data_IF_061960615199
#
_entry.id   IF_061960615199
#
_cell.length_a   1.000
_cell.length_b   1.000
_cell.length_c   1.000
_cell.angle_alpha   90.00
_cell.angle_beta   90.00
_cell.angle_gamma   90.00
#
_symmetry.space_group_name_H-M   'P 1'
#
loop_
_entity.id
_entity.type
_entity.pdbx_description
1 polymer ?
#
# COMPACT_ATOMS: atom_id res chain seq x y z
N UNK A 1 -6.18 -27.64 33.50
CA UNK A 1 -5.12 -27.90 32.06
C UNK A 1 -5.69 -26.94 31.12
N UNK A 2 -5.55 -26.20 31.10
CA UNK A 2 -6.48 -25.53 29.80
C UNK A 2 -5.14 -24.89 29.11
N UNK A 3 -4.77 -25.08 28.26
CA UNK A 3 -3.43 -25.20 26.78
C UNK A 3 -4.24 -24.10 26.27
N UNK A 4 -3.56 -22.59 26.85
CA UNK A 4 -3.64 -21.27 25.91
C UNK A 4 -2.72 -21.92 24.34
N UNK A 5 -3.55 -22.68 23.67
CA UNK A 5 -2.61 -21.97 22.76
C UNK A 5 -3.28 -20.84 21.84
N UNK A 6 -2.38 -19.80 22.29
CA UNK A 6 -1.67 -19.01 21.21
C UNK A 6 -1.97 -18.85 19.98
N UNK A 7 -3.18 -18.60 19.51
CA UNK A 7 -3.97 -18.77 17.94
C UNK A 7 -3.06 -17.25 17.55
N UNK A 8 -2.38 -17.73 16.76
CA UNK A 8 -1.20 -16.91 15.55
C UNK A 8 -2.87 -15.76 15.17
N UNK A 9 -2.68 -14.44 15.46
CA UNK A 9 -3.78 -13.59 14.70
C UNK A 9 -3.81 -14.03 13.11
N UNK A 10 -5.10 -14.10 12.42
CA UNK A 10 -5.21 -14.02 11.32
C UNK A 10 -4.64 -13.46 10.61
N UNK A 11 -4.03 -13.70 9.22
CA UNK A 11 -3.98 -12.49 8.26
C UNK A 11 -4.42 -12.47 7.24
N UNK A 12 -4.62 -10.52 7.10
CA UNK A 12 -5.22 -10.23 6.11
C UNK A 12 -4.18 -9.46 4.93
N UNK A 13 -4.38 -9.91 3.56
CA UNK A 13 -3.37 -9.09 3.05
C UNK A 13 -4.64 -7.67 2.49
N UNK A 14 -3.89 -6.77 2.25
CA UNK A 14 -4.49 -5.38 1.49
C UNK A 14 -3.48 -4.60 0.91
N UNK A 15 -4.36 -3.98 -0.47
CA UNK A 15 -3.23 -3.22 -1.31
C UNK A 15 -4.53 -1.97 -1.53
N UNK A 16 -3.47 -1.02 -1.98
CA UNK A 16 -4.62 0.12 -3.07
C UNK A 16 -3.98 0.71 -4.07
N UNK A 17 -5.08 0.98 -4.85
CA UNK A 17 -4.79 1.56 -5.93
C UNK A 17 -5.15 2.76 -5.77
N UNK A 18 -4.00 4.21 -6.42
CA UNK A 18 -4.35 5.38 -5.99
C UNK A 18 -4.61 6.05 -7.54
N UNK A 19 -4.61 7.44 -6.95
CA UNK A 19 -4.65 8.40 -8.21
C UNK A 19 -3.08 8.90 -9.04
N UNK A 20 -2.30 8.70 -8.08
CA UNK A 20 -1.08 9.50 -7.93
C UNK A 20 -0.22 9.01 -6.69
N UNK A 21 1.32 8.92 -6.95
CA UNK A 21 1.99 8.61 -5.62
C UNK A 21 2.34 10.12 -4.40
N UNK A 22 1.29 11.23 -4.91
CA UNK A 22 1.35 12.37 -4.25
C UNK A 22 0.81 12.60 -2.94
N UNK A 23 0.81 13.26 -1.77
CA UNK A 23 0.45 13.29 -0.77
C UNK A 23 -0.89 13.71 -0.49
N UNK A 24 -2.05 13.73 -1.44
CA UNK A 24 -3.34 14.36 -1.65
C UNK A 24 -3.46 13.11 -2.63
N UNK A 25 -3.12 12.01 -3.05
CA UNK A 25 -3.79 10.98 -3.75
C UNK A 25 -5.20 10.62 -3.30
N UNK A 26 -6.11 10.05 -3.81
CA UNK A 26 -7.21 9.81 -3.63
C UNK A 26 -6.88 7.99 -3.85
N UNK A 27 -7.55 7.47 -2.55
CA UNK A 27 -8.01 5.81 -3.32
C UNK A 27 -8.93 5.43 -4.17
N UNK A 28 -8.15 4.68 -5.34
CA UNK A 28 -9.33 4.79 -6.43
C UNK A 28 -10.04 3.09 -6.27
N UNK A 29 -8.98 2.47 -5.16
CA UNK A 29 -9.25 0.84 -5.24
C UNK A 29 -8.61 0.41 -4.19
N UNK A 30 -9.30 -0.43 -3.33
CA UNK A 30 -9.52 -1.11 -2.08
C UNK A 30 -9.42 -2.68 -2.10
N UNK A 31 -8.83 -3.42 -2.06
CA UNK A 31 -8.91 -4.94 -1.75
C UNK A 31 -8.06 -5.18 -0.60
N UNK A 32 -8.66 -6.51 -0.03
CA UNK A 32 -8.16 -7.27 0.67
C UNK A 32 -8.53 -8.93 0.41
N UNK A 33 -7.68 -9.67 1.31
CA UNK A 33 -8.22 -11.30 1.11
C UNK A 33 -7.56 -11.58 2.12
N UNK A 34 -8.10 -12.47 2.88
CA UNK A 34 -7.95 -13.86 3.97
C UNK A 34 -8.40 -14.89 3.22
N UNK A 35 -7.92 -16.05 3.12
CA UNK A 35 -7.85 -17.46 2.64
C UNK A 35 -9.23 -17.16 1.20
N UNK A 36 -9.99 -17.70 1.33
CA UNK A 36 -10.99 -17.75 -0.13
C UNK A 36 -11.69 -16.37 0.61
N UNK A 37 -12.11 -15.80 1.76
CA UNK A 37 -12.29 -14.45 1.64
C UNK A 37 -11.81 -13.51 0.77
N UNK A 38 -12.72 -12.28 0.21
CA UNK A 38 -12.38 -11.25 -0.82
C UNK A 38 -13.28 -10.01 -0.49
N UNK A 39 -12.64 -8.82 -0.35
CA UNK A 39 -12.80 -7.43 -0.39
C UNK A 39 -12.32 -6.70 -1.54
N UNK A 40 -13.06 -6.28 -2.30
CA UNK A 40 -13.24 -5.69 -3.93
C UNK A 40 -13.69 -4.25 -3.92
N UNK A 41 -13.37 -3.20 -3.58
CA UNK A 41 -13.98 -1.87 -3.66
C UNK A 41 -13.55 -1.09 -4.37
N UNK A 42 -14.51 -0.15 -5.18
CA UNK A 42 -13.68 1.05 -6.22
C UNK A 42 -14.42 1.88 -5.56
N UNK A 43 -13.88 3.22 -5.99
CA UNK A 43 -14.32 4.77 -5.52
C UNK A 43 -13.99 5.80 -6.70
N UNK A 44 -15.00 6.35 -6.80
CA UNK A 44 -14.67 7.57 -7.66
C UNK A 44 -13.61 8.29 -6.85
N UNK A 45 -12.47 8.88 -7.28
CA UNK A 45 -11.67 9.67 -6.68
C UNK A 45 -12.46 11.40 -6.59
N UNK A 46 -11.86 12.42 -6.04
CA UNK A 46 -12.19 13.38 -5.97
C UNK A 46 -11.48 14.44 -6.89
N UNK A 47 -9.84 13.85 -6.99
CA UNK A 47 -8.56 14.58 -7.58
C UNK A 47 -8.42 13.91 -8.90
N UNK A 48 -7.66 14.35 -10.17
CA UNK A 48 -7.38 14.27 -11.52
C UNK A 48 -6.37 12.67 -11.20
N UNK A 49 -7.06 12.15 -11.61
CA UNK A 49 -6.00 10.62 -12.18
C UNK A 49 -5.13 11.16 -12.72
N UNK A 50 -3.77 10.77 -12.40
CA UNK A 50 -2.33 10.99 -12.80
C UNK A 50 -2.42 10.43 -13.85
N UNK A 51 -1.26 10.90 -15.24
CA UNK A 51 -1.27 9.87 -16.61
C UNK A 51 -0.75 8.50 -16.09
N UNK A 52 0.06 8.31 -14.77
CA UNK A 52 1.06 7.61 -14.91
C UNK A 52 0.32 6.34 -14.21
N UNK A 53 -0.59 6.51 -13.20
CA UNK A 53 -1.20 5.90 -12.83
C UNK A 53 -2.08 5.29 -13.52
N UNK A 54 -3.06 6.23 -13.94
CA UNK A 54 -4.21 5.76 -15.32
C UNK A 54 -3.27 4.67 -16.35
N UNK A 55 -2.25 4.86 -16.79
CA UNK A 55 -1.36 3.47 -17.45
C UNK A 55 -1.19 2.60 -16.80
N UNK A 56 -0.94 2.54 -15.20
CA UNK A 56 -0.36 1.18 -15.14
C UNK A 56 -1.35 0.60 -14.47
N UNK A 57 -3.08 1.07 -13.53
CA UNK A 57 -3.84 0.16 -13.24
C UNK A 57 -5.08 0.42 -14.09
N UNK A 58 -5.06 0.71 -15.42
CA UNK A 58 -6.01 0.88 -16.37
C UNK A 58 -7.22 2.06 -16.20
N UNK A 59 -7.03 2.78 -14.47
CA UNK A 59 -8.20 3.23 -14.06
C UNK A 59 -8.35 4.62 -15.15
N UNK A 60 -9.82 4.76 -15.03
CA UNK A 60 -9.44 6.19 -15.58
C UNK A 60 -11.41 7.02 -15.55
N UNK A 61 -11.45 7.83 -15.05
CA UNK A 61 -12.68 8.80 -14.76
C UNK A 61 -13.22 9.44 -15.71
N UNK A 62 -14.67 9.35 -16.48
CA UNK A 62 -15.32 10.16 -17.22
C UNK A 62 -16.52 10.24 -16.84
N UNK A 63 -17.59 11.70 -16.71
CA UNK A 63 -18.81 12.07 -16.35
C UNK A 63 -18.39 11.70 -15.10
N UNK A 64 -17.71 11.98 -14.20
CA UNK A 64 -17.90 10.69 -12.71
C UNK A 64 -18.40 9.79 -12.52
N UNK A 65 -17.67 8.79 -13.64
CA UNK A 65 -17.88 6.83 -13.57
C UNK A 65 -16.44 6.79 -13.59
N UNK A 66 -16.10 5.81 -12.98
CA UNK A 66 -14.85 5.00 -12.91
C UNK A 66 -15.40 4.05 -13.97
N UNK A 67 -14.07 3.86 -14.50
CA UNK A 67 -13.86 2.58 -16.16
C UNK A 67 -12.42 1.90 -15.38
N UNK A 68 -12.26 0.75 -15.39
CA UNK A 68 -11.38 -0.03 -15.58
C UNK A 68 -11.04 -0.99 -16.83
N UNK A 69 -9.90 -0.21 -17.86
CA UNK A 69 -9.97 -0.97 -18.57
C UNK A 69 -10.81 -0.89 -19.62
N UNK A 70 -11.79 0.73 -19.75
CA UNK A 70 -12.94 1.08 -20.44
C UNK A 70 -13.94 0.18 -20.10
N UNK A 71 -14.17 -0.49 -18.96
CA UNK A 71 -15.55 -1.17 -18.49
C UNK A 71 -15.75 -0.59 -17.54
N UNK A 72 -17.46 0.36 -17.14
CA UNK A 72 -17.77 1.02 -16.40
C UNK A 72 -18.14 -0.24 -15.04
N UNK A 73 -17.00 0.28 -13.29
CA UNK A 73 -17.22 -0.56 -12.33
C UNK A 73 -18.25 0.18 -11.48
N UNK A 74 -18.95 -0.80 -10.68
CA UNK A 74 -19.63 0.07 -9.39
C UNK A 74 -18.74 0.23 -8.26
N UNK A 75 -18.74 1.56 -7.45
CA UNK A 75 -18.61 2.36 -7.01
C UNK A 75 -18.95 2.77 -5.78
N UNK A 76 -18.27 2.44 -4.95
CA UNK A 76 -18.65 3.29 -3.28
C UNK A 76 -18.35 4.73 -2.65
N UNK A 77 -18.82 5.29 -1.95
CA UNK A 77 -18.45 6.48 -1.42
C UNK A 77 -16.75 5.80 -0.88
N UNK A 78 -16.27 6.77 -0.30
CA UNK A 78 -14.94 6.51 0.58
C UNK A 78 -15.27 5.75 2.12
N UNK A 79 -16.28 6.21 2.71
CA UNK A 79 -16.65 6.29 4.00
C UNK A 79 -17.59 4.78 3.73
N UNK A 80 -18.18 4.37 3.10
CA UNK A 80 -18.56 3.38 2.77
C UNK A 80 -17.56 2.07 2.73
N UNK A 81 -16.54 2.97 1.77
CA UNK A 81 -15.52 1.74 1.26
C UNK A 81 -14.53 1.13 3.16
N UNK A 82 -14.36 2.37 3.77
CA UNK A 82 -13.57 2.45 5.21
C UNK A 82 -14.28 1.38 5.91
N UNK A 83 -15.68 1.99 5.88
CA UNK A 83 -16.64 1.04 7.36
C UNK A 83 -16.88 -0.57 6.53
N UNK A 84 -16.98 -0.72 5.71
CA UNK A 84 -16.81 -2.11 4.68
C UNK A 84 -15.20 -2.85 5.33
N UNK A 85 -14.62 -2.07 5.01
CA UNK A 85 -13.09 -2.37 4.80
C UNK A 85 -13.36 -2.90 6.86
N UNK A 86 -13.47 -2.26 7.82
CA UNK A 86 -13.47 -2.25 9.20
C UNK A 86 -14.14 -3.79 9.41
N UNK A 87 -15.34 -3.79 8.67
CA UNK A 87 -16.33 -4.97 9.16
C UNK A 87 -15.63 -5.86 8.16
N UNK A 88 -15.08 -5.85 7.24
CA UNK A 88 -14.37 -7.39 6.66
C UNK A 88 -12.98 -7.98 7.38
N UNK A 89 -12.34 -6.95 8.19
CA UNK A 89 -11.60 -7.28 9.45
C UNK A 89 -12.19 -7.97 10.52
N UNK A 90 -13.09 -7.10 11.15
CA UNK A 90 -14.07 -8.08 12.12
C UNK A 90 -13.92 -9.44 12.12
N UNK A 91 -14.01 -9.84 10.56
CA UNK A 91 -14.78 -11.66 10.87
C UNK A 91 -13.40 -11.94 11.22
N UNK A 92 -12.18 -11.52 11.28
CA UNK A 92 -10.95 -12.45 11.45
C UNK A 92 -10.25 -12.08 12.85
N UNK A 93 -11.39 -11.74 13.98
CA UNK A 93 -10.37 -11.40 15.20
C UNK A 93 -9.48 -10.77 15.54
N UNK A 94 -9.35 -9.60 15.18
CA UNK A 94 -8.18 -8.50 15.00
C UNK A 94 -6.53 -9.04 14.56
N UNK A 95 -7.30 -9.07 12.92
CA UNK A 95 -5.90 -9.90 11.98
C UNK A 95 -4.61 -9.23 11.93
N UNK A 96 -3.76 -9.34 11.54
CA UNK A 96 -1.88 -8.94 11.49
C UNK A 96 -2.47 -8.18 9.79
N UNK A 97 -2.35 -7.31 8.78
CA UNK A 97 -2.44 -6.28 7.97
C UNK A 97 -1.20 -6.66 7.41
N UNK A 98 -1.16 -7.55 6.15
CA UNK A 98 0.67 -7.64 5.35
C UNK A 98 -0.30 -6.94 3.88
N UNK A 99 0.75 -6.43 3.19
CA UNK A 99 1.17 -5.48 2.34
C UNK A 99 2.15 -5.66 1.86
N UNK A 100 2.21 -5.39 0.47
CA UNK A 100 3.79 -5.05 -0.06
C UNK A 100 4.31 -3.41 -0.49
N UNK A 101 5.32 -3.18 0.67
CA UNK A 101 6.06 -1.68 0.18
C UNK A 101 5.24 -0.99 1.08
N UNK A 102 3.93 -1.59 1.77
CA UNK A 102 2.74 -0.51 2.36
C UNK A 102 3.02 0.40 3.29
N UNK A 103 4.07 0.55 3.89
CA UNK A 103 4.65 1.15 5.29
C UNK A 103 4.99 2.32 5.21
N UNK A 104 5.07 2.99 3.30
CA UNK A 104 5.60 4.30 3.15
C UNK A 104 4.93 4.74 2.24
N UNK A 105 3.48 4.65 1.71
CA UNK A 105 2.46 4.93 1.05
C UNK A 105 1.13 4.35 1.40
N UNK A 106 0.59 3.17 1.47
CA UNK A 106 -1.01 2.55 1.59
C UNK A 106 -1.14 2.80 2.70
N UNK A 107 -0.32 2.38 4.07
CA UNK A 107 -0.68 2.92 5.28
C UNK A 107 -0.47 4.64 5.47
N UNK A 108 -0.21 5.57 4.91
CA UNK A 108 -0.16 6.77 5.11
C UNK A 108 -1.48 7.46 4.63
N UNK A 109 -1.95 6.79 3.33
CA UNK A 109 -3.08 7.00 2.41
C UNK A 109 -4.31 6.38 3.22
N UNK A 110 -4.14 5.36 3.93
CA UNK A 110 -5.02 4.93 4.51
C UNK A 110 -5.69 5.69 5.92
N UNK A 111 -4.12 5.95 6.84
CA UNK A 111 -4.56 6.49 7.78
C UNK A 111 -5.10 8.31 7.50
N UNK A 112 -4.66 8.77 6.49
CA UNK A 112 -5.50 9.84 6.17
C UNK A 112 -6.88 9.72 6.00
N UNK A 113 -7.12 8.81 5.10
CA UNK A 113 -8.55 8.46 4.68
C UNK A 113 -9.53 7.98 6.06
N UNK A 114 -8.85 7.33 7.26
CA UNK A 114 -9.51 7.09 8.50
C UNK A 114 -9.97 8.00 8.88
N UNK A 115 -8.88 9.33 9.12
CA UNK A 115 -8.64 9.91 9.58
C UNK A 115 -10.19 11.11 9.43
N UNK A 116 -9.76 11.85 8.33
CA UNK A 116 -10.90 12.25 7.47
C UNK A 116 -12.19 11.82 8.13
N UNK A 117 -12.91 10.66 8.31
CA UNK A 117 -14.18 10.22 8.66
C UNK A 117 -14.18 9.95 10.01
N UNK A 118 -13.09 9.71 11.09
CA UNK A 118 -13.06 10.11 12.15
C UNK A 118 -13.16 8.02 12.49
N UNK A 119 -12.82 7.57 11.56
CA UNK A 119 -12.85 5.73 11.75
C UNK A 119 -11.81 4.88 12.38
N UNK A 120 -10.12 6.33 12.50
CA UNK A 120 -9.55 5.45 12.97
C UNK A 120 -9.14 5.20 14.60
N UNK A 121 -10.05 5.06 15.47
CA UNK A 121 -10.24 4.31 16.41
C UNK A 121 -10.43 3.22 16.21
N UNK A 122 -11.99 3.09 15.77
CA UNK A 122 -12.64 1.96 15.74
C UNK A 122 -11.71 0.86 14.44
N UNK A 123 -10.88 1.53 13.66
CA UNK A 123 -9.94 0.56 12.65
C UNK A 123 -8.74 -0.01 13.48
N UNK A 124 -8.63 0.73 14.87
CA UNK A 124 -7.32 0.26 15.68
C UNK A 124 -7.96 -0.74 16.45
N UNK A 125 -8.88 -1.02 16.73
CA UNK A 125 -9.75 -1.89 17.79
C UNK A 125 -10.09 -3.43 16.86
N UNK A 126 -9.77 -2.87 15.69
CA UNK A 126 -10.23 -4.30 14.89
C UNK A 126 -9.01 -4.90 13.87
N UNK A 127 -7.47 -4.42 14.43
CA UNK A 127 -6.48 -5.05 13.83
C UNK A 127 -5.29 -5.53 15.05
N UNK A 128 -4.16 -5.88 14.76
CA UNK A 128 -3.03 -6.28 15.93
C UNK A 128 -1.88 -5.29 15.26
N UNK A 129 -1.93 -4.97 14.01
CA UNK A 129 -1.02 -4.58 13.67
C UNK A 129 -0.97 -4.51 11.83
N UNK A 130 0.21 -3.97 11.54
CA UNK A 130 0.67 -4.41 9.75
C UNK A 130 1.86 -4.92 9.96
N UNK A 131 2.52 -5.40 8.70
CA UNK A 131 4.05 -5.80 8.39
C UNK A 131 3.83 -5.49 6.96
N UNK A 132 4.83 -4.89 6.67
CA UNK A 132 5.21 -4.78 5.30
C UNK A 132 5.99 -5.72 4.61
N UNK A 133 5.59 -6.45 4.13
CA UNK A 133 6.15 -7.90 3.23
C UNK A 133 7.67 -7.58 2.51
N UNK A 134 8.09 -6.53 1.89
CA UNK A 134 8.93 -5.86 1.03
C UNK A 134 10.49 -6.11 2.47
N UNK A 135 10.73 -5.65 3.21
CA UNK A 135 11.55 -5.63 3.95
C UNK A 135 12.22 -6.82 4.74
N UNK A 136 10.89 -7.61 4.88
CA UNK A 136 10.63 -8.89 5.51
C UNK A 136 11.25 -10.22 4.19
N UNK A 137 10.74 -10.04 3.14
CA UNK A 137 11.43 -10.71 1.53
C UNK A 137 12.39 -10.76 1.73
N UNK A 138 13.45 -9.28 1.68
CA UNK A 138 14.58 -9.15 2.12
C UNK A 138 15.59 -9.91 2.67
N UNK A 139 14.95 -10.08 3.72
CA UNK A 139 15.71 -10.77 5.01
C UNK A 139 15.98 -12.15 4.90
N UNK A 140 14.36 -12.46 4.62
CA UNK A 140 14.30 -14.39 3.95
C UNK A 140 14.76 -14.58 2.54
N UNK A 141 15.38 -13.26 1.55
CA UNK A 141 15.44 -14.33 0.48
C UNK A 141 17.36 -13.50 0.37
N UNK A 142 18.02 -13.35 1.16
CA UNK A 142 19.23 -12.05 1.23
C UNK A 142 20.40 -13.25 0.62
N UNK A 143 20.50 -14.59 0.95
CA UNK A 143 21.36 -15.63 0.37
C UNK A 143 20.92 -16.21 -1.06
N UNK A 144 20.04 -15.74 -1.58
CA UNK A 144 19.11 -16.26 -2.92
C UNK A 144 19.43 -15.74 -4.34
N UNK A 145 20.31 -14.45 -4.47
CA UNK A 145 21.08 -13.92 -5.43
C UNK A 145 20.07 -12.75 -6.36
N UNK A 146 18.64 -12.84 -5.63
CA UNK A 146 17.58 -12.40 -6.30
C UNK A 146 17.94 -10.44 -6.39
N UNK A 147 17.50 -9.82 -7.59
CA UNK A 147 17.78 -8.88 -7.43
C UNK A 147 16.89 -7.59 -7.61
N UNK A 148 15.31 -8.15 -7.62
CA UNK A 148 14.51 -7.12 -7.79
C UNK A 148 13.09 -7.94 -6.55
N UNK A 149 12.88 -7.17 -5.74
CA UNK A 149 12.03 -7.37 -4.77
C UNK A 149 10.94 -6.74 -4.82
N UNK A 150 10.47 -6.18 -6.47
CA UNK A 150 9.47 -6.15 -6.56
C UNK A 150 8.06 -7.00 -6.49
N UNK A 151 7.09 -6.92 -6.17
CA UNK A 151 6.10 -8.66 -6.17
C UNK A 151 6.01 -9.05 -6.90
N UNK A 152 5.47 -8.66 -8.41
CA UNK A 152 5.79 -9.34 -9.48
C UNK A 152 6.88 -10.53 -9.81
N UNK A 153 8.40 -9.58 -9.63
CA UNK A 153 9.29 -10.37 -9.63
C UNK A 153 9.35 -10.88 -8.55
N UNK A 154 9.16 -11.16 -7.28
CA UNK A 154 9.12 -12.24 -6.32
C UNK A 154 8.26 -13.12 -6.43
N UNK A 155 7.00 -13.14 -6.86
CA UNK A 155 5.87 -13.59 -7.27
C UNK A 155 6.32 -14.94 -8.92
N UNK A 156 6.79 -14.50 -9.45
CA UNK A 156 7.39 -14.79 -10.71
C UNK A 156 8.44 -15.90 -10.24
N UNK A 157 9.39 -15.31 -8.81
CA UNK A 157 10.74 -16.00 -8.71
C UNK A 157 10.55 -17.24 -8.10
N UNK A 158 9.56 -16.89 -6.78
CA UNK A 158 9.65 -17.79 -6.07
C UNK A 158 8.17 -18.47 -6.13
N UNK A 159 7.13 -18.63 -7.31
CA UNK A 159 5.89 -19.06 -7.19
C UNK A 159 6.04 -19.58 -8.90
N UNK A 160 6.89 -18.97 -9.59
CA UNK A 160 6.80 -19.76 -11.24
C UNK A 160 6.00 -18.80 -11.69
N UNK A 161 4.77 -18.30 -11.59
CA UNK A 161 3.78 -17.68 -12.29
C UNK A 161 3.97 -16.32 -11.93
N UNK A 162 3.22 -15.66 -13.30
CA UNK A 162 2.94 -14.24 -13.42
C UNK A 162 1.41 -14.00 -13.20
N UNK A 163 1.23 -12.78 -12.77
CA UNK A 163 -0.18 -11.96 -12.40
C UNK A 163 -0.30 -10.38 -12.96
N UNK A 164 -1.22 -10.40 -13.57
CA UNK A 164 -1.75 -8.86 -13.67
C UNK A 164 -1.68 -7.76 -13.03
N UNK A 165 -0.28 -7.13 -12.55
CA UNK A 165 0.03 -6.79 -11.42
C UNK A 165 -0.51 -5.21 -11.32
N UNK A 166 -1.02 -4.25 -11.20
CA UNK A 166 -1.55 -3.05 -10.83
C UNK A 166 -2.92 -3.23 -10.48
N UNK A 167 -3.70 -4.19 -10.25
CA UNK A 167 -4.84 -4.26 -9.53
C UNK A 167 -4.46 -5.06 -8.27
N UNK A 168 -5.40 -4.22 -7.61
CA UNK A 168 -5.35 -4.75 -5.76
C UNK A 168 -5.58 -5.70 -5.38
N UNK A 169 -6.48 -6.44 -6.37
CA UNK A 169 -6.98 -7.44 -5.96
C UNK A 169 -6.09 -8.44 -6.03
N UNK A 170 -5.93 -8.72 -7.87
CA UNK A 170 -4.79 -9.74 -8.16
C UNK A 170 -3.60 -9.42 -7.53
N UNK A 171 -2.86 -8.59 -6.81
CA UNK A 171 -1.67 -7.93 -5.76
C UNK A 171 -2.14 -8.50 -4.64
N UNK A 172 -3.15 -8.24 -3.81
CA UNK A 172 -3.55 -9.16 -3.02
C UNK A 172 -3.41 -10.60 -2.74
N UNK A 173 -4.06 -11.23 -3.65
CA UNK A 173 -4.05 -12.83 -3.90
C UNK A 173 -2.73 -13.45 -4.41
N UNK A 174 -1.75 -12.92 -5.27
CA UNK A 174 -0.68 -13.31 -5.56
C UNK A 174 0.27 -12.96 -4.14
N UNK A 175 0.28 -11.59 -2.96
CA UNK A 175 1.01 -11.50 -2.06
C UNK A 175 0.55 -12.77 -0.88
N UNK A 176 -0.84 -13.01 -0.91
CA UNK A 176 -1.13 -14.36 -0.27
C UNK A 176 -0.35 -15.45 -0.01
N UNK A 177 -0.04 -15.90 -1.20
CA UNK A 177 0.53 -17.20 -1.87
C UNK A 177 2.09 -16.91 -1.55
N UNK A 178 2.50 -15.76 -2.29
CA UNK A 178 3.53 -15.39 -2.07
C UNK A 178 4.44 -15.59 -0.30
N UNK A 179 3.59 -15.12 0.33
CA UNK A 179 3.67 -14.85 2.13
C UNK A 179 3.93 -16.18 2.47
N UNK A 180 3.09 -17.51 1.96
CA UNK A 180 2.54 -18.88 2.49
C UNK A 180 3.51 -19.34 1.99
N UNK A 181 4.75 -19.32 0.58
CA UNK A 181 5.37 -19.91 0.32
C UNK A 181 6.46 -19.44 0.97
N UNK A 182 7.38 -18.09 1.41
CA UNK A 182 7.84 -17.73 1.71
C UNK A 182 7.97 -18.01 3.63
N UNK A 183 6.82 -18.49 3.85
CA UNK A 183 7.26 -18.99 5.53
C UNK A 183 7.63 -18.28 6.66
N UNK A 184 7.68 -17.43 6.63
CA UNK A 184 7.98 -16.46 7.88
C UNK A 184 8.10 -17.00 9.22
N UNK A 185 9.17 -17.16 10.04
CA UNK A 185 8.24 -17.29 11.50
C UNK A 185 7.95 -16.02 12.41
N UNK A 186 7.66 -16.55 13.20
CA UNK A 186 6.86 -15.85 14.34
C UNK A 186 8.29 -14.52 14.73
N UNK A 187 9.19 -14.86 14.70
CA UNK A 187 9.82 -13.75 15.09
C UNK A 187 10.48 -13.00 13.78
N UNK A 188 10.54 -13.58 12.48
CA UNK A 188 11.14 -12.47 11.79
C UNK A 188 9.34 -11.46 11.67
N UNK A 189 8.51 -12.29 11.86
CA UNK A 189 7.12 -11.40 11.52
C UNK A 189 7.16 -10.16 12.47
N UNK A 190 7.44 -10.71 13.82
CA UNK A 190 7.39 -9.69 14.97
C UNK A 190 8.45 -8.33 14.92
N UNK A 191 9.73 -8.92 14.28
CA UNK A 191 10.49 -8.08 13.86
C UNK A 191 10.15 -6.41 12.43
N UNK A 192 9.32 -7.00 11.84
CA UNK A 192 8.89 -6.39 10.66
C UNK A 192 7.33 -6.06 10.86
N UNK A 193 6.54 -5.67 12.03
CA UNK A 193 5.36 -5.33 12.76
C UNK A 193 5.58 -3.96 13.04
N UNK A 194 4.32 -3.41 12.85
CA UNK A 194 4.36 -2.12 12.84
C UNK A 194 2.82 -1.31 13.48
N UNK A 195 2.66 -0.51 13.81
CA UNK A 195 1.25 0.86 14.28
C UNK A 195 0.93 1.45 13.03
N UNK A 196 -0.61 1.96 12.92
CA UNK A 196 -0.50 3.22 12.63
C UNK A 196 0.20 4.82 13.49
N UNK A 197 0.07 4.46 14.99
CA UNK A 197 0.33 5.34 15.53
C UNK A 197 1.88 5.70 15.20
N UNK A 198 2.69 4.53 15.03
CA UNK A 198 4.23 4.47 14.83
C UNK A 198 4.87 5.76 13.10
N UNK A 199 3.49 5.44 12.73
CA UNK A 199 3.90 6.16 11.13
C UNK A 199 3.41 7.91 11.60
N UNK A 200 3.05 8.59 12.32
CA UNK A 200 2.80 9.90 12.51
C UNK A 200 4.09 10.42 13.49
N UNK A 201 5.03 9.64 14.19
CA UNK A 201 5.90 10.08 14.54
C UNK A 201 7.41 10.20 13.48
N UNK A 202 7.23 9.18 12.41
CA UNK A 202 7.70 9.52 11.45
C UNK A 202 7.43 10.58 10.34
N UNK A 203 6.26 10.97 10.22
CA UNK A 203 5.84 12.23 9.28
C UNK A 203 6.23 13.73 10.02
N UNK A 204 6.20 13.75 11.68
CA UNK A 204 7.06 14.38 12.19
C UNK A 204 8.31 15.04 11.91
N UNK A 205 8.99 13.83 12.11
CA UNK A 205 10.37 13.59 12.33
C UNK A 205 10.76 14.14 10.82
N UNK A 206 9.75 13.86 9.36
CA UNK A 206 10.53 14.01 8.30
C UNK A 206 10.21 15.53 8.21
N UNK A 207 8.93 15.82 8.62
CA UNK A 207 8.86 17.75 8.43
C UNK A 207 9.78 18.33 9.50
N UNK A 208 10.73 17.64 10.33
CA UNK A 208 11.02 18.77 11.00
C UNK A 208 13.15 18.75 10.79
N UNK A 209 13.17 18.39 9.29
CA UNK A 209 14.38 18.32 8.82
C UNK A 209 14.08 19.47 7.66
N UNK A 210 15.00 20.51 7.84
CA UNK A 210 14.54 21.65 6.85
C UNK A 210 16.00 21.24 5.48
N UNK A 211 15.27 21.65 4.46
CA UNK A 211 15.97 21.51 3.07
C UNK A 211 17.47 22.48 2.89
N UNK A 212 18.14 21.80 3.01
CA UNK A 212 19.40 22.01 1.89
C UNK A 212 20.34 21.04 1.31
N UNK A 213 20.67 20.65 0.21
CA UNK A 213 21.07 21.03 -0.82
C UNK A 213 21.05 20.13 -2.50
N UNK A 214 20.66 20.44 -3.25
CA UNK A 214 21.29 21.33 -4.47
C UNK A 214 20.77 21.50 -5.32
N UNK A 215 20.75 22.82 -6.22
CA UNK A 215 19.79 23.51 -6.91
C UNK A 215 20.49 22.58 -8.30
N UNK A 216 20.09 22.25 -9.30
CA UNK A 216 20.37 21.63 -10.08
C UNK A 216 20.08 22.96 -11.08
N UNK A 217 21.38 23.67 -11.11
CA UNK A 217 21.00 24.90 -12.23
C UNK A 217 22.76 24.92 -13.60
N UNK A 218 22.10 24.28 -14.91
CA UNK A 218 22.90 24.43 -15.90
C UNK A 218 21.53 24.80 -16.73
N UNK A 219 22.15 26.25 -17.68
CA UNK A 219 21.96 27.11 -18.71
C UNK A 219 21.00 27.96 -18.41
N UNK A 220 21.64 28.96 -18.50
CA UNK A 220 21.65 29.98 -19.51
C UNK A 220 23.05 30.98 -19.90
N UNK A 221 23.36 30.91 -21.11
CA UNK A 221 24.82 31.72 -20.85
C UNK A 221 24.00 33.13 -21.51
N UNK A 222 25.63 34.10 -21.50
CA UNK A 222 25.67 35.40 -22.42
C UNK A 222 25.40 36.63 -21.66
N UNK A 223 26.50 37.50 -22.72
CA UNK A 223 26.26 39.10 -21.99
C UNK A 223 26.62 39.26 -20.20
N UNK A 224 28.12 39.54 -19.96
CA UNK A 224 28.96 40.73 -20.62
C UNK A 224 30.37 40.57 -20.72
N UNK A 225 31.00 40.34 -21.91
CA UNK A 225 32.41 40.81 -21.74
C UNK A 225 32.66 42.03 -21.88
N UNK A 226 33.03 43.65 -21.38
CA UNK A 226 33.21 44.27 -22.20
C UNK A 226 33.68 45.28 -21.11
N UNK A 227 35.07 45.64 -21.18
CA UNK A 227 35.74 47.17 -20.67
C UNK A 227 36.61 46.54 -19.55
N UNK A 228 37.77 46.65 -19.67
CA UNK A 228 38.71 47.38 -20.44
C UNK A 228 38.92 48.55 -20.26
N UNK A 229 39.32 49.01 -19.30
CA UNK A 229 40.38 50.41 -18.84
C UNK A 229 39.38 51.27 -17.58
#
# INVERSE_FOLDING_TARGET
MDSQATDSPRTVFFDLETTGLGPSCDIVQLAAVSGSHALNLFMVPRCRMEPGASRVTGFRVRRHQLFLHRRPVLTNSLREALVSFITFLGMFGRPLLVGHNIRRFDCLVLARALDEFGLKAAFQTVVVGFLDSLPLARQLLKDSGIQSFKQENLVKTVLGVSYAAHNALADVQALQKLYWALSPTVSQIQQHMFSLDSLNTMAVRSARLPAQSDLCEHFQKTVDSSRDI
#
